data_IF_035618667481
#
_entry.id   IF_035618667481
#
_cell.length_a   1.000
_cell.length_b   1.000
_cell.length_c   1.000
_cell.angle_alpha   90.00
_cell.angle_beta   90.00
_cell.angle_gamma   90.00
#
_symmetry.space_group_name_H-M   'P 1'
#
loop_
_entity.id
_entity.type
_entity.pdbx_description
1 polymer ?
#
# COMPACT_ATOMS: atom_id res chain seq x y z
N UNK A 1 4.98 -40.51 -22.68
CA UNK A 1 3.61 -39.00 -21.71
C UNK A 1 5.26 -39.29 -20.61
N UNK A 2 6.12 -37.57 -21.28
CA UNK A 2 6.76 -37.00 -20.42
C UNK A 2 6.09 -36.52 -19.15
N UNK A 3 6.56 -37.33 -17.80
CA UNK A 3 5.80 -36.44 -16.87
C UNK A 3 6.89 -35.34 -16.14
N UNK A 4 6.69 -34.20 -16.67
CA UNK A 4 6.93 -32.89 -16.08
C UNK A 4 7.22 -33.73 -14.47
N UNK A 5 8.98 -32.92 -14.11
CA UNK A 5 9.23 -33.35 -12.96
C UNK A 5 8.48 -32.73 -11.55
N UNK A 6 7.99 -33.13 -10.51
CA UNK A 6 7.38 -32.21 -9.12
C UNK A 6 8.16 -30.64 -9.12
N UNK A 7 7.89 -29.66 -9.70
CA UNK A 7 8.16 -28.16 -9.32
C UNK A 7 8.57 -28.08 -7.89
N UNK A 8 9.87 -27.75 -7.54
CA UNK A 8 9.86 -27.29 -6.21
C UNK A 8 9.68 -26.34 -5.86
N UNK A 9 8.93 -26.29 -4.40
CA UNK A 9 8.36 -24.65 -3.53
C UNK A 9 9.05 -23.50 -4.28
N UNK A 10 10.56 -23.76 -4.20
CA UNK A 10 11.38 -22.36 -4.13
C UNK A 10 11.40 -21.74 -5.74
N UNK A 11 10.86 -22.47 -6.38
CA UNK A 11 10.93 -22.41 -8.50
C UNK A 11 10.24 -21.04 -8.32
N UNK A 12 8.98 -20.79 -7.76
CA UNK A 12 8.26 -19.52 -8.68
C UNK A 12 8.39 -18.56 -7.82
N UNK A 13 9.62 -18.53 -6.55
CA UNK A 13 9.75 -17.35 -5.36
C UNK A 13 10.32 -15.88 -6.91
N UNK A 14 9.50 -15.12 -6.84
CA UNK A 14 10.06 -13.81 -7.65
C UNK A 14 9.69 -13.94 -9.27
N UNK A 15 8.76 -15.16 -9.71
CA UNK A 15 8.39 -15.44 -10.87
C UNK A 15 6.81 -14.91 -10.90
N UNK A 16 6.18 -14.95 -12.14
CA UNK A 16 5.03 -14.64 -12.92
C UNK A 16 4.48 -15.39 -12.58
N UNK A 17 3.26 -15.84 -11.97
CA UNK A 17 2.25 -16.50 -12.02
C UNK A 17 0.89 -16.22 -11.91
N UNK A 18 0.04 -17.38 -12.64
CA UNK A 18 -1.35 -17.31 -12.72
C UNK A 18 -2.66 -17.81 -12.04
N UNK A 19 -3.30 -17.54 -12.56
CA UNK A 19 -4.70 -18.22 -11.23
C UNK A 19 -4.82 -19.76 -12.06
N UNK A 20 -4.96 -20.56 -10.73
CA UNK A 20 -4.64 -22.29 -11.56
C UNK A 20 -3.37 -22.82 -11.01
N UNK A 21 -2.39 -21.79 -10.89
CA UNK A 21 -1.00 -22.24 -10.37
C UNK A 21 -0.56 -22.75 -8.94
N UNK A 22 0.01 -24.22 -9.26
CA UNK A 22 0.07 -24.51 -7.59
C UNK A 22 1.95 -24.18 -7.09
N UNK A 23 1.34 -23.58 -6.44
CA UNK A 23 2.88 -22.79 -6.15
C UNK A 23 3.81 -23.40 -4.95
N UNK A 24 2.86 -24.46 -4.01
CA UNK A 24 2.97 -24.79 -3.24
C UNK A 24 2.71 -26.22 -3.08
N UNK A 25 3.20 -26.65 -2.42
CA UNK A 25 2.69 -28.64 -1.86
C UNK A 25 3.23 -28.65 -0.52
N UNK A 26 2.09 -29.03 0.12
CA UNK A 26 2.48 -28.69 1.67
C UNK A 26 2.63 -30.66 1.90
N UNK A 27 2.57 -31.64 1.00
CA UNK A 27 2.57 -32.94 1.33
C UNK A 27 4.43 -33.08 1.31
N UNK A 28 4.75 -32.08 0.70
CA UNK A 28 6.46 -32.19 0.53
C UNK A 28 7.24 -31.48 1.54
N UNK A 29 6.51 -30.66 2.61
CA UNK A 29 6.68 -29.99 3.22
C UNK A 29 6.73 -30.71 4.68
N UNK A 30 7.28 -31.37 5.09
CA UNK A 30 6.58 -31.84 6.87
C UNK A 30 7.08 -31.10 7.69
N UNK A 31 6.46 -30.78 8.81
CA UNK A 31 6.53 -30.13 10.08
C UNK A 31 6.59 -28.45 9.79
N UNK A 32 6.21 -27.29 8.77
CA UNK A 32 6.69 -26.31 8.44
C UNK A 32 5.25 -25.93 8.87
N UNK A 33 5.16 -24.77 9.63
CA UNK A 33 3.97 -23.79 9.41
C UNK A 33 4.16 -22.62 8.14
N UNK A 34 3.27 -22.17 7.70
CA UNK A 34 2.73 -21.29 6.40
C UNK A 34 1.96 -20.72 6.56
N UNK A 35 2.16 -19.09 5.98
CA UNK A 35 1.92 -18.04 6.26
C UNK A 35 1.29 -17.88 5.07
N UNK A 36 0.13 -17.62 4.76
CA UNK A 36 -0.64 -17.21 3.60
C UNK A 36 -1.11 -16.02 3.53
N UNK A 37 -0.69 -15.30 2.32
CA UNK A 37 -1.21 -13.91 2.28
C UNK A 37 -2.24 -13.84 0.95
N UNK A 38 -2.21 -12.06 0.46
CA UNK A 38 -3.25 -12.41 -0.66
C UNK A 38 -2.75 -13.24 -1.86
N UNK A 39 -3.54 -13.39 -2.50
CA UNK A 39 -3.85 -13.67 -3.75
C UNK A 39 -3.52 -15.35 -4.09
N UNK A 40 -3.21 -16.28 -2.81
CA UNK A 40 -3.29 -17.63 -2.43
C UNK A 40 -4.30 -18.14 -1.96
N UNK A 41 -4.81 -19.29 -1.80
CA UNK A 41 -5.74 -20.49 -1.65
C UNK A 41 -5.43 -21.68 -1.12
N UNK A 42 -5.39 -22.00 -0.25
CA UNK A 42 -5.32 -23.68 0.04
C UNK A 42 -6.45 -24.55 -0.08
N UNK A 43 -6.15 -25.31 -0.67
CA UNK A 43 -7.18 -26.37 -1.00
C UNK A 43 -6.81 -28.09 -0.70
N UNK A 44 -7.18 -28.97 0.87
CA UNK A 44 -6.50 -29.42 1.26
C UNK A 44 -4.79 -28.97 1.42
N UNK A 45 -3.87 -29.92 1.08
CA UNK A 45 -2.58 -30.06 0.69
C UNK A 45 -1.80 -28.95 -0.50
N UNK A 46 -2.62 -28.56 -1.38
CA UNK A 46 -2.26 -27.84 -2.39
C UNK A 46 -2.25 -26.34 -1.94
N UNK A 47 -1.40 -25.32 -2.31
CA UNK A 47 -1.39 -24.57 -2.28
C UNK A 47 -1.80 -23.47 -3.85
N UNK A 48 -3.12 -23.08 -4.12
CA UNK A 48 -2.86 -22.58 -5.60
C UNK A 48 -3.24 -21.11 -5.98
N UNK A 49 -2.39 -20.54 -6.32
CA UNK A 49 -2.88 -18.66 -6.96
C UNK A 49 -3.73 -18.50 -7.63
N UNK A 50 -4.61 -17.70 -6.85
CA UNK A 50 -5.95 -17.25 -7.31
C UNK A 50 -6.02 -15.93 -8.07
N UNK A 51 -5.16 -14.82 -8.07
CA UNK A 51 -4.57 -13.87 -8.95
C UNK A 51 -3.43 -14.06 -9.60
N UNK A 52 -3.05 -13.69 -10.57
CA UNK A 52 -2.44 -13.12 -11.78
C UNK A 52 -1.19 -11.88 -11.12
N UNK A 53 0.30 -12.46 -10.91
CA UNK A 53 1.42 -11.10 -10.38
C UNK A 53 2.25 -11.96 -10.07
N UNK A 54 3.17 -11.75 -9.38
CA UNK A 54 4.43 -11.93 -8.96
C UNK A 54 4.24 -12.64 -7.45
N UNK A 55 4.75 -14.11 -6.95
CA UNK A 55 5.30 -14.56 -5.96
C UNK A 55 6.06 -14.07 -5.29
N UNK A 56 5.47 -13.55 -3.85
CA UNK A 56 6.92 -13.34 -3.68
C UNK A 56 6.74 -14.03 -1.90
N UNK A 57 7.81 -13.80 -1.25
CA UNK A 57 8.22 -14.74 0.00
C UNK A 57 9.05 -13.65 1.07
N UNK A 58 8.64 -13.98 2.12
CA UNK A 58 9.13 -13.38 3.48
C UNK A 58 9.40 -14.00 4.49
N UNK A 59 10.59 -14.52 4.91
CA UNK A 59 11.36 -14.85 6.14
C UNK A 59 10.24 -15.14 7.26
N UNK A 60 9.74 -15.97 8.13
CA UNK A 60 10.55 -16.69 8.35
C UNK A 60 9.24 -18.07 6.82
N UNK A 61 8.12 -17.77 6.74
CA UNK A 61 7.55 -18.93 5.77
C UNK A 61 5.97 -18.30 5.86
N UNK A 62 5.85 -16.26 4.72
CA UNK A 62 5.20 -16.32 4.76
C UNK A 62 5.27 -15.93 2.74
N UNK A 63 4.15 -16.12 2.36
CA UNK A 63 3.66 -16.35 0.96
C UNK A 63 3.11 -15.17 0.68
N UNK A 64 2.73 -14.36 -0.33
CA UNK A 64 1.78 -14.27 -1.16
C UNK A 64 2.02 -13.74 -2.78
N UNK A 65 0.64 -13.31 -3.50
CA UNK A 65 1.07 -12.87 -4.96
C UNK A 65 1.36 -11.25 -4.57
N UNK A 66 2.00 -10.55 -5.29
CA UNK A 66 2.19 -9.51 -5.41
C UNK A 66 1.67 -9.14 -6.87
N UNK A 67 -0.12 -8.26 -6.77
CA UNK A 67 -0.52 -7.83 -8.33
C UNK A 67 -0.88 -6.38 -7.90
N UNK A 68 -0.47 -5.64 -9.67
CA UNK A 68 -1.55 -4.30 -9.47
C UNK A 68 -2.91 -4.41 -9.48
N UNK A 69 -3.55 -3.71 -8.77
CA UNK A 69 -5.00 -3.54 -9.17
C UNK A 69 -5.14 -2.16 -8.84
N UNK A 70 -6.30 -1.62 -9.25
CA UNK A 70 -6.63 0.16 -9.49
C UNK A 70 -7.67 0.15 -7.71
N UNK A 71 -8.26 -0.81 -7.72
CA UNK A 71 -9.18 -1.15 -6.20
C UNK A 71 -8.28 -1.22 -5.24
N UNK A 72 -8.22 -0.76 -4.40
CA UNK A 72 -7.99 -1.45 -2.99
C UNK A 72 -8.36 -2.67 -1.99
N UNK A 73 -7.88 -3.83 -1.80
CA UNK A 73 -8.63 -4.39 -0.27
C UNK A 73 -7.65 -3.89 0.75
N UNK A 74 -8.49 -3.50 2.11
CA UNK A 74 -8.03 -3.42 3.07
C UNK A 74 -7.10 -4.61 3.63
N UNK A 75 -5.97 -4.83 4.29
CA UNK A 75 -5.30 -5.48 4.87
C UNK A 75 -4.88 -4.80 5.91
N UNK A 76 -4.74 -5.40 7.18
CA UNK A 76 -4.23 -5.43 8.36
C UNK A 76 -2.67 -4.99 8.29
N UNK A 77 -2.25 -3.62 9.24
CA UNK A 77 -1.09 -3.13 8.97
C UNK A 77 -0.23 -2.28 7.73
N UNK A 78 -1.49 -2.32 6.59
CA UNK A 78 -1.52 -1.34 5.77
C UNK A 78 -1.55 0.15 5.96
N UNK A 79 -0.62 0.89 5.88
CA UNK A 79 -0.59 2.76 5.73
C UNK A 79 -1.34 2.72 4.54
N UNK A 80 -1.97 3.83 4.67
CA UNK A 80 -3.46 4.73 3.68
C UNK A 80 -3.57 6.10 3.88
N UNK A 81 -3.88 6.42 3.03
CA UNK A 81 -4.96 7.87 3.13
C UNK A 81 -5.95 7.86 2.89
N UNK A 82 -6.97 7.97 3.70
CA UNK A 82 -8.44 8.56 4.21
C UNK A 82 -8.86 9.41 3.74
N UNK A 83 -10.32 10.08 3.37
CA UNK A 83 -10.70 10.85 3.65
C UNK A 83 -12.03 10.96 4.00
N UNK A 84 -12.11 11.65 5.38
CA UNK A 84 -13.25 11.80 6.51
C UNK A 84 -15.00 11.97 5.32
N UNK A 85 -15.17 10.86 5.58
CA UNK A 85 -16.96 11.60 5.03
C UNK A 85 -17.93 11.55 6.02
N UNK A 86 -17.54 11.37 7.18
CA UNK A 86 -18.83 11.64 8.23
C UNK A 86 -18.36 11.58 9.59
N UNK A 87 -19.24 12.24 10.88
CA UNK A 87 -18.48 12.05 11.97
C UNK A 87 -19.71 11.52 12.83
N UNK A 88 -19.28 10.76 13.70
CA UNK A 88 -20.23 9.39 14.58
C UNK A 88 -19.94 10.09 16.00
N UNK A 89 -20.53 9.80 17.43
CA UNK A 89 -20.04 9.64 18.22
C UNK A 89 -19.70 9.08 18.29
N UNK A 90 -19.58 8.16 18.32
CA UNK A 90 -18.22 6.90 18.28
C UNK A 90 -16.76 6.52 17.51
N UNK A 91 -17.19 6.81 16.19
CA UNK A 91 -16.21 6.25 14.99
C UNK A 91 -16.62 7.61 13.86
N UNK A 92 -15.57 7.97 13.44
CA UNK A 92 -15.65 8.65 11.92
C UNK A 92 -15.79 7.74 10.71
N UNK A 93 -16.39 7.90 10.13
CA UNK A 93 -16.54 7.21 8.60
C UNK A 93 -15.24 8.01 7.42
N UNK A 94 -14.76 6.97 7.20
CA UNK A 94 -13.34 7.10 6.37
C UNK A 94 -13.00 6.82 4.98
N UNK A 95 -13.15 7.54 4.00
CA UNK A 95 -13.33 6.47 2.68
C UNK A 95 -11.40 6.28 2.47
N UNK A 96 -11.33 5.20 2.28
CA UNK A 96 -9.83 4.90 1.83
C UNK A 96 -9.84 3.84 0.64
N UNK A 97 -10.73 4.34 -0.34
CA UNK A 97 -11.21 4.21 -1.52
C UNK A 97 -11.27 2.45 -1.58
N UNK A 98 -11.58 1.80 -0.48
CA UNK A 98 -11.78 0.21 -0.20
C UNK A 98 -13.33 -0.32 -0.64
N UNK A 99 -13.53 -1.26 -0.85
CA UNK A 99 -14.98 -1.89 -1.01
C UNK A 99 -16.18 -1.06 -0.14
N UNK A 100 -15.73 -0.86 1.27
CA UNK A 100 -16.72 -0.17 2.00
C UNK A 100 -16.08 0.81 3.32
N UNK A 101 -16.51 1.80 3.55
CA UNK A 101 -15.99 3.13 4.45
C UNK A 101 -15.61 2.44 5.64
N UNK A 102 -14.50 2.49 6.50
CA UNK A 102 -13.72 2.42 7.30
C UNK A 102 -13.91 3.11 8.73
N UNK A 103 -13.97 2.56 9.42
CA UNK A 103 -14.46 2.88 11.05
C UNK A 103 -12.94 3.39 11.87
N UNK A 104 -13.04 4.93 12.07
CA UNK A 104 -11.74 5.44 12.56
C UNK A 104 -12.31 5.60 14.01
N UNK A 105 -12.34 4.95 15.29
CA UNK A 105 -13.01 5.39 16.75
C UNK A 105 -11.99 6.18 16.92
N UNK A 106 -12.69 7.16 17.66
CA UNK A 106 -13.00 8.25 18.30
C UNK A 106 -11.65 8.66 19.33
N UNK A 107 -11.43 7.44 19.98
CA UNK A 107 -10.06 6.93 20.81
C UNK A 107 -8.78 6.57 19.95
N UNK A 108 -8.73 6.15 19.21
CA UNK A 108 -7.48 5.92 18.26
C UNK A 108 -6.88 6.77 17.87
N UNK A 109 -6.37 7.63 18.93
CA UNK A 109 -5.17 9.02 18.65
C UNK A 109 -4.51 8.88 19.88
N UNK A 110 -3.27 9.54 19.58
CA UNK A 110 -2.42 9.53 20.60
C UNK A 110 -2.88 10.65 21.57
N UNK A 111 -3.37 10.59 22.67
CA UNK A 111 -4.07 11.23 23.75
C UNK A 111 -5.35 10.89 23.54
N UNK A 112 -6.12 9.86 22.83
CA UNK A 112 -7.88 9.73 22.61
C UNK A 112 -7.74 9.65 23.74
N UNK A 113 -8.58 10.76 25.05
CA UNK A 113 -10.10 10.33 25.73
C UNK A 113 -11.10 10.92 25.31
N UNK A 114 -12.46 10.56 26.06
CA UNK A 114 -13.82 10.99 25.74
C UNK A 114 -14.01 12.67 26.33
N UNK A 115 -12.83 12.91 27.12
CA UNK A 115 -13.00 14.43 26.92
C UNK A 115 -12.07 15.24 25.81
N UNK A 116 -11.50 14.47 25.18
CA UNK A 116 -10.44 15.18 24.24
C UNK A 116 -10.53 14.53 22.69
N UNK A 117 -11.77 14.34 22.26
CA UNK A 117 -11.76 13.87 20.79
C UNK A 117 -11.41 14.84 19.56
N UNK A 118 -10.50 14.18 18.91
CA UNK A 118 -10.38 15.25 17.69
C UNK A 118 -11.78 15.84 16.47
N UNK A 119 -11.24 16.88 16.14
CA UNK A 119 -12.59 17.12 15.83
C UNK A 119 -11.90 17.50 14.22
N UNK A 120 -12.44 16.32 13.25
CA UNK A 120 -12.43 16.21 11.62
C UNK A 120 -13.44 16.95 11.07
N UNK A 121 -13.17 17.97 10.31
CA UNK A 121 -14.02 18.07 9.02
C UNK A 121 -14.49 17.52 7.95
N UNK A 122 -15.95 16.97 7.28
CA UNK A 122 -15.69 16.02 6.12
C UNK A 122 -14.74 17.15 5.55
N UNK A 123 -14.35 15.72 4.46
CA UNK A 123 -13.62 16.16 3.39
C UNK A 123 -11.70 15.93 3.83
N UNK A 124 -12.03 16.35 4.93
CA UNK A 124 -9.71 16.39 6.02
C UNK A 124 -9.21 14.93 5.27
N UNK A 125 -8.33 14.73 4.66
CA UNK A 125 -7.21 14.34 4.57
C UNK A 125 -7.03 13.57 5.44
N UNK A 126 -6.66 12.20 5.98
CA UNK A 126 -5.68 12.00 6.87
C UNK A 126 -4.69 10.83 6.39
N UNK A 127 -3.73 10.27 6.98
CA UNK A 127 -2.87 9.34 7.27
C UNK A 127 -2.86 8.29 8.32
N UNK A 128 -3.25 7.30 7.77
CA UNK A 128 -3.99 6.30 8.69
C UNK A 128 -3.24 4.76 8.51
N UNK A 129 -3.49 3.91 9.84
CA UNK A 129 -3.15 2.79 9.58
C UNK A 129 -3.86 1.83 10.04
N UNK A 130 -4.50 0.80 8.79
CA UNK A 130 -5.39 -0.19 9.31
C UNK A 130 -5.03 -1.38 10.27
N UNK A 131 -5.86 -1.52 11.40
CA UNK A 131 -5.52 -2.45 12.52
C UNK A 131 -6.31 -3.48 11.94
N UNK A 132 -7.42 -3.80 11.54
CA UNK A 132 -8.49 -4.73 11.72
C UNK A 132 -8.99 -4.60 10.12
N UNK A 133 -8.84 -5.49 9.53
CA UNK A 133 -9.54 -5.90 7.80
C UNK A 133 -10.07 -7.11 8.05
N UNK A 134 -11.29 -7.34 8.34
CA UNK A 134 -11.68 -8.82 8.44
C UNK A 134 -12.62 -8.98 7.16
N UNK A 135 -13.18 -10.45 6.77
CA UNK A 135 -14.23 -10.30 5.46
C UNK A 135 -15.35 -9.87 6.09
N UNK A 136 -15.95 -9.70 5.24
CA UNK A 136 -17.44 -9.19 5.61
C UNK A 136 -17.79 -7.59 6.64
N UNK A 137 -16.41 -7.49 7.39
CA UNK A 137 -16.68 -6.08 8.24
C UNK A 137 -15.77 -4.90 7.95
N UNK A 138 -16.60 -3.92 8.05
CA UNK A 138 -15.84 -2.39 8.37
C UNK A 138 -14.45 -2.30 8.21
N UNK A 139 -13.72 -2.38 7.75
CA UNK A 139 -12.06 -1.96 7.96
C UNK A 139 -11.78 -0.88 9.43
N UNK A 140 -11.16 -1.11 10.54
CA UNK A 140 -10.90 -0.30 11.13
C UNK A 140 -9.56 0.50 10.92
N UNK A 141 -9.37 1.57 11.70
CA UNK A 141 -8.32 2.10 11.12
C UNK A 141 -7.95 2.73 12.56
N UNK A 142 -6.52 3.31 12.91
CA UNK A 142 -5.98 3.71 13.81
C UNK A 142 -4.99 4.90 13.62
N UNK A 143 -5.24 6.12 14.11
CA UNK A 143 -3.66 7.21 13.44
C UNK A 143 -3.07 7.04 14.45
N UNK A 144 -2.53 5.55 14.94
CA UNK A 144 -1.43 5.45 16.08
C UNK A 144 -0.40 4.06 15.82
N UNK A 145 0.62 4.22 15.85
CA UNK A 145 1.89 2.60 15.50
C UNK A 145 1.56 1.67 16.58
N UNK A 146 1.76 0.72 16.10
CA UNK A 146 1.78 -0.92 17.27
C UNK A 146 2.16 -0.19 18.51
N UNK A 147 2.37 0.78 18.91
CA UNK A 147 3.00 1.14 20.38
C UNK A 147 2.13 1.67 21.24
N UNK A 148 1.16 2.45 20.23
CA UNK A 148 0.22 3.29 20.75
C UNK A 148 0.86 5.49 20.82
N UNK A 149 1.66 5.53 19.61
CA UNK A 149 2.43 6.84 19.73
C UNK A 149 1.53 7.13 17.78
N UNK A 150 1.40 8.54 17.90
CA UNK A 150 0.75 8.94 16.96
C UNK A 150 2.06 8.78 15.62
N UNK A 151 2.91 8.79 15.80
CA UNK A 151 4.24 8.45 14.77
C UNK A 151 3.81 9.56 14.07
N UNK A 152 4.01 9.49 12.47
CA UNK A 152 3.42 9.99 11.21
C UNK A 152 1.88 10.24 11.43
N UNK A 153 0.93 9.69 11.83
CA UNK A 153 -0.55 9.53 11.75
C UNK A 153 -1.08 10.50 11.73
N UNK A 154 -2.45 11.13 11.19
CA UNK A 154 -3.25 12.29 11.75
C UNK A 154 -3.59 12.85 10.21
N UNK A 155 -4.29 14.14 10.76
CA UNK A 155 -4.61 14.84 9.67
C UNK A 155 -3.05 15.64 8.42
N UNK A 156 -3.46 15.24 7.53
CA UNK A 156 -2.58 15.93 6.35
C UNK A 156 -2.77 17.33 5.81
N UNK A 157 -2.40 18.37 6.34
CA UNK A 157 -2.93 19.92 5.84
C UNK A 157 -2.06 19.96 4.69
N UNK A 158 -2.91 21.27 3.47
CA UNK A 158 -2.61 21.59 2.80
C UNK A 158 -1.96 20.66 1.48
N UNK A 159 -1.37 20.66 0.25
CA UNK A 159 -0.96 20.13 -0.64
C UNK A 159 -1.59 19.54 -1.51
N UNK A 160 -1.12 18.16 -2.61
CA UNK A 160 -2.10 17.59 -3.31
C UNK A 160 -2.11 16.32 -3.37
N UNK A 161 -3.64 15.59 -3.21
CA UNK A 161 -3.51 14.29 -3.20
C UNK A 161 -4.26 13.87 -4.69
N UNK A 162 -3.66 12.67 -5.19
CA UNK A 162 -3.82 12.10 -6.12
C UNK A 162 -4.18 10.83 -6.09
N UNK A 163 -4.41 10.22 -7.42
CA UNK A 163 -5.04 8.42 -7.28
C UNK A 163 -3.98 8.09 -8.32
N UNK A 164 -3.32 6.94 -7.93
CA UNK A 164 -2.76 5.48 -8.88
C UNK A 164 -3.00 4.38 -8.57
N UNK A 165 -2.09 3.43 -9.36
CA UNK A 165 -2.21 2.17 -9.01
C UNK A 165 -1.55 1.64 -7.83
N UNK A 166 -2.64 0.86 -7.08
CA UNK A 166 -1.59 -0.14 -6.02
C UNK A 166 -0.36 -0.82 -6.03
N UNK A 167 0.04 -0.97 -7.32
CA UNK A 167 1.22 -1.28 -7.36
C UNK A 167 2.54 -0.41 -7.58
N UNK A 168 2.06 0.69 -8.09
CA UNK A 168 2.79 2.35 -8.27
C UNK A 168 3.15 2.80 -6.47
N UNK A 169 2.01 2.68 -5.36
CA UNK A 169 2.38 2.77 -4.42
C UNK A 169 3.72 2.35 -3.68
N UNK A 170 3.31 0.59 -3.96
CA UNK A 170 4.30 -0.62 -3.34
C UNK A 170 5.42 0.13 -4.00
N UNK A 171 5.74 0.27 -5.07
CA UNK A 171 6.98 0.42 -5.71
C UNK A 171 7.61 2.03 -5.27
N UNK A 172 6.64 3.38 -4.97
CA UNK A 172 7.15 4.62 -4.35
C UNK A 172 7.70 3.65 -2.81
N UNK A 173 6.69 2.91 -2.03
CA UNK A 173 7.47 3.26 -0.69
C UNK A 173 8.67 1.50 -0.96
N UNK A 174 9.10 1.07 -1.83
CA UNK A 174 10.23 0.04 -1.80
C UNK A 174 11.34 0.29 -1.05
N UNK A 175 11.96 -0.28 -0.50
CA UNK A 175 13.64 -0.69 -0.32
C UNK A 175 14.95 -1.23 -1.14
N UNK A 176 15.51 -0.61 -1.90
CA UNK A 176 15.55 0.69 -2.11
C UNK A 176 14.81 1.52 -2.56
N UNK A 177 14.70 2.52 -2.23
CA UNK A 177 13.83 4.01 -2.77
C UNK A 177 13.95 3.67 -3.95
N UNK A 178 12.37 4.32 -4.52
CA UNK A 178 11.80 4.16 -5.62
C UNK A 178 12.96 5.46 -6.65
N UNK A 179 13.83 4.91 -8.18
CA UNK A 179 14.67 5.95 -8.50
C UNK A 179 13.30 7.44 -8.99
N UNK A 180 12.92 7.49 -8.80
CA UNK A 180 11.54 8.80 -9.30
C UNK A 180 12.06 9.68 -8.02
N UNK A 181 11.60 9.36 -7.09
CA UNK A 181 11.20 10.12 -5.83
C UNK A 181 12.99 10.23 -5.02
N UNK A 182 14.44 9.13 -5.49
CA UNK A 182 15.47 9.72 -5.42
C UNK A 182 16.16 9.88 -6.07
N UNK A 183 15.66 10.43 -7.51
CA UNK A 183 15.72 11.73 -8.52
C UNK A 183 15.25 13.25 -7.92
N UNK A 184 14.22 12.91 -8.05
CA UNK A 184 13.51 13.95 -7.93
C UNK A 184 13.78 14.99 -5.94
N UNK A 185 13.76 13.93 -5.18
CA UNK A 185 14.57 14.86 -3.66
C UNK A 185 15.72 15.50 -3.77
N UNK A 186 16.83 14.86 -4.55
CA UNK A 186 18.34 15.81 -4.61
C UNK A 186 17.95 17.04 -5.53
N UNK A 187 16.77 17.74 -5.95
CA UNK A 187 17.02 19.21 -6.81
C UNK A 187 15.52 19.51 -6.05
N UNK A 188 15.14 18.92 -5.64
CA UNK A 188 13.26 19.54 -5.21
C UNK A 188 13.01 19.07 -3.65
N UNK A 189 12.46 19.84 -2.51
CA UNK A 189 12.17 20.04 -1.60
C UNK A 189 10.86 19.62 -1.48
N UNK A 190 10.40 18.76 -1.04
CA UNK A 190 9.07 18.24 -1.21
C UNK A 190 8.77 16.99 0.03
N UNK A 191 7.53 17.26 0.59
CA UNK A 191 6.81 16.20 1.38
C UNK A 191 5.88 15.21 0.82
N UNK A 192 6.05 13.89 1.16
CA UNK A 192 4.64 12.95 0.41
C UNK A 192 4.36 11.89 1.37
N UNK A 193 3.30 11.57 1.17
CA UNK A 193 2.49 10.74 2.18
C UNK A 193 2.02 9.56 0.99
N UNK A 194 2.74 8.47 1.48
CA UNK A 194 2.03 6.85 0.06
C UNK A 194 1.42 6.49 0.83
N UNK A 195 0.15 6.55 0.55
CA UNK A 195 -0.82 5.47 0.82
C UNK A 195 -1.01 3.59 -0.04
N UNK A 196 -0.73 2.52 0.31
CA UNK A 196 -0.87 1.21 -0.22
C UNK A 196 -2.41 1.35 -0.93
N UNK A 197 -3.31 2.15 -0.83
CA UNK A 197 -4.86 2.09 -0.70
C UNK A 197 -4.77 2.66 -3.00
N UNK A 198 -3.34 3.39 -3.24
CA UNK A 198 -3.04 3.89 -4.43
C UNK A 198 -3.34 5.32 -4.55
N UNK A 199 -3.08 6.19 -3.15
CA UNK A 199 -3.38 7.62 -3.11
C UNK A 199 -2.24 7.95 -2.44
N UNK A 200 -2.01 8.98 -3.11
CA UNK A 200 -0.26 9.82 -3.12
C UNK A 200 -0.85 11.41 -2.32
N UNK A 201 -0.37 11.92 -1.69
CA UNK A 201 -0.45 12.94 -1.20
C UNK A 201 1.18 13.51 -1.06
N UNK A 202 1.33 14.67 -1.69
CA UNK A 202 2.51 15.50 -1.70
C UNK A 202 2.36 17.36 -1.45
N UNK A 203 3.48 17.79 -0.81
CA UNK A 203 3.56 19.04 -0.59
C UNK A 203 4.90 19.82 -0.45
N UNK A 204 4.58 21.24 -0.90
CA UNK A 204 6.00 21.75 -1.08
C UNK A 204 5.76 23.10 -1.05
N UNK A 205 6.37 24.18 -1.21
CA UNK A 205 6.40 25.11 -0.67
C UNK A 205 5.86 26.16 -1.53
N UNK A 206 6.34 25.44 -2.88
CA UNK A 206 5.67 26.36 -4.39
C UNK A 206 4.37 25.13 -5.20
N UNK A 207 3.32 25.82 -5.13
CA UNK A 207 2.19 24.80 -5.93
C UNK A 207 2.78 24.26 -7.26
N UNK A 208 3.63 24.87 -8.07
CA UNK A 208 4.51 24.45 -9.01
C UNK A 208 4.95 23.43 -8.69
N UNK A 209 5.87 22.61 -7.92
CA UNK A 209 6.79 21.70 -7.61
C UNK A 209 5.67 20.55 -7.26
N UNK A 210 4.55 21.09 -6.57
CA UNK A 210 3.45 20.17 -6.10
C UNK A 210 3.20 19.57 -7.71
N UNK A 211 2.57 19.95 -8.39
CA UNK A 211 1.95 19.93 -9.97
C UNK A 211 3.60 18.85 -10.59
N UNK A 212 4.38 19.21 -10.58
CA UNK A 212 5.64 19.03 -11.23
C UNK A 212 5.59 17.52 -10.58
N UNK A 213 5.86 17.34 -9.59
CA UNK A 213 6.17 15.96 -8.81
C UNK A 213 4.84 15.01 -9.25
N UNK A 214 4.01 15.91 -8.70
CA UNK A 214 1.95 14.66 -8.76
C UNK A 214 2.51 14.30 -10.55
N UNK A 215 2.71 14.85 -11.27
CA UNK A 215 2.45 14.53 -12.75
C UNK A 215 3.92 14.04 -13.13
N UNK A 216 4.89 13.90 -12.83
CA UNK A 216 5.95 12.52 -12.71
C UNK A 216 5.89 11.68 -12.37
N UNK A 217 5.29 11.63 -11.30
CA UNK A 217 5.38 10.57 -10.50
C UNK A 217 3.62 9.70 -11.41
N UNK A 218 2.91 9.54 -11.89
CA UNK A 218 1.81 9.48 -12.38
C UNK A 218 2.19 8.74 -14.00
N UNK A 219 3.32 9.76 -14.91
CA UNK A 219 3.76 9.20 -15.82
C UNK A 219 5.07 8.59 -15.92
N UNK A 220 5.34 8.51 -14.66
CA UNK A 220 6.65 7.33 -14.84
C UNK A 220 6.13 5.98 -14.21
N UNK A 221 4.63 5.30 -14.48
CA UNK A 221 4.61 4.58 -13.60
C UNK A 221 4.42 3.22 -14.58
N UNK A 222 4.19 3.36 -16.04
CA UNK A 222 4.93 2.18 -17.07
C UNK A 222 6.42 2.48 -17.61
N UNK A 223 7.14 2.97 -16.79
CA UNK A 223 8.80 2.86 -17.32
C UNK A 223 9.39 2.02 -16.83
N UNK A 224 10.09 1.49 -17.23
CA UNK A 224 11.50 0.92 -16.54
C UNK A 224 12.10 1.56 -15.92
N UNK A 225 12.85 1.07 -14.93
CA UNK A 225 13.75 2.27 -13.62
C UNK A 225 14.63 3.28 -14.33
N UNK A 226 15.61 2.53 -15.18
CA UNK A 226 16.42 3.41 -16.14
C UNK A 226 15.45 4.31 -16.88
N UNK A 227 14.73 4.29 -17.50
CA UNK A 227 13.88 5.47 -18.16
C UNK A 227 13.25 6.34 -17.28
N UNK A 228 12.32 5.87 -16.06
CA UNK A 228 12.65 6.62 -15.34
C UNK A 228 12.98 8.11 -14.81
N UNK A 229 14.75 7.19 -13.86
CA UNK A 229 15.70 8.22 -14.79
C UNK A 229 15.91 9.59 -15.33
N UNK A 230 16.48 8.58 -16.48
CA UNK A 230 16.23 9.31 -17.39
C UNK A 230 15.46 10.67 -17.89
N UNK A 231 14.18 10.21 -17.67
CA UNK A 231 12.93 11.42 -18.06
C UNK A 231 12.90 12.48 -16.71
N UNK A 232 13.35 11.78 -15.42
CA UNK A 232 12.81 12.70 -14.58
C UNK A 232 14.43 14.06 -14.43
N UNK A 233 16.30 13.30 -15.21
CA UNK A 233 16.91 13.98 -15.00
C UNK A 233 16.64 15.30 -16.19
N UNK A 234 15.90 14.58 -17.29
CA UNK A 234 15.77 15.43 -18.43
C UNK A 234 14.95 16.68 -17.98
N UNK A 235 13.90 16.32 -17.29
CA UNK A 235 12.43 17.45 -16.67
C UNK A 235 13.55 18.45 -15.68
N UNK A 236 14.48 17.71 -14.64
CA UNK A 236 14.59 18.63 -13.74
C UNK A 236 16.25 19.63 -14.39
N UNK A 237 16.63 19.32 -15.96
CA UNK A 237 17.41 20.14 -16.46
C UNK A 237 16.39 21.25 -17.14
N UNK A 238 15.19 20.81 -17.43
CA UNK A 238 14.76 22.16 -18.30
C UNK A 238 14.33 23.33 -17.05
N UNK A 239 14.28 22.70 -15.90
CA UNK A 239 14.19 23.90 -14.54
C UNK A 239 14.81 25.13 -13.99
N UNK A 240 15.93 24.55 -14.88
CA UNK A 240 17.75 25.60 -14.57
C UNK A 240 17.32 26.42 -15.56
#
# INVERSE_FOLDING_TARGET
MESKPPISPSSFVDQQVFPGDIVVDLSKMANQTIKLGGGLRQDGDAISVMRAGKLRFAKPNKYWVESSHKRYVPSAGDNVLGIVVDAKADNFLVDIKGPTLALLPVLAFEGGTRRNIPKFEMGTLLYVRVVKANTGMSPELSCMDATGKAAEYGPLKDGFMFETSTGLSRTLLSSPPCPVLETLGKKLAFEIAVGLNGRIWVNAASPSIVVLVANTIMQTESMSPVQQKIRVEKLLQRLQ
#
